data_IF_294361162659
#
_entry.id   IF_294361162659
#
_cell.length_a   1.000
_cell.length_b   1.000
_cell.length_c   1.000
_cell.angle_alpha   90.00
_cell.angle_beta   90.00
_cell.angle_gamma   90.00
#
_symmetry.space_group_name_H-M   'P 1'
#
loop_
_entity.id
_entity.type
_entity.pdbx_description
1 polymer ?
#
# COMPACT_ATOMS: atom_id res chain seq x y z
N UNK A 1 15.70 17.11 -2.81
CA UNK A 1 16.69 16.13 -1.59
C UNK A 1 15.20 15.51 -0.74
N UNK A 2 15.12 14.41 -0.12
CA UNK A 2 14.57 13.47 0.39
C UNK A 2 14.88 13.65 1.71
N UNK A 3 13.99 13.81 2.67
CA UNK A 3 14.31 14.07 4.25
C UNK A 3 13.38 13.08 5.17
N UNK A 4 13.35 13.13 6.40
CA UNK A 4 12.33 12.14 7.03
C UNK A 4 10.96 12.40 7.36
N UNK A 5 10.83 13.78 7.05
CA UNK A 5 9.47 14.47 7.13
C UNK A 5 8.42 13.90 6.11
N UNK A 6 9.48 14.37 4.54
CA UNK A 6 8.89 14.23 3.20
C UNK A 6 8.87 12.33 3.15
N UNK A 7 9.21 11.36 3.59
CA UNK A 7 9.24 10.39 3.83
C UNK A 7 7.73 9.66 4.63
N UNK A 8 7.62 10.42 5.96
CA UNK A 8 7.11 10.04 6.72
C UNK A 8 5.26 10.50 6.09
N UNK A 9 5.50 11.91 5.73
CA UNK A 9 4.05 12.54 4.79
C UNK A 9 4.03 11.43 4.08
N UNK A 10 4.69 11.07 3.20
CA UNK A 10 4.09 9.92 1.72
C UNK A 10 3.72 8.43 2.44
N UNK A 11 4.18 8.00 3.34
CA UNK A 11 3.57 6.95 3.78
C UNK A 11 1.97 7.30 4.38
N UNK A 12 2.39 8.70 5.06
CA UNK A 12 0.35 8.72 5.53
C UNK A 12 -0.52 9.20 4.59
N UNK A 13 0.07 9.41 3.51
CA UNK A 13 -0.58 9.88 2.27
C UNK A 13 -0.81 8.38 1.28
N UNK A 14 -0.08 7.32 1.35
CA UNK A 14 -0.35 5.99 0.93
C UNK A 14 -1.64 5.29 1.95
N UNK A 15 -1.34 5.36 3.42
CA UNK A 15 -2.31 4.93 3.76
C UNK A 15 -3.61 5.89 3.63
N UNK A 16 -3.77 6.72 3.89
CA UNK A 16 -4.80 7.79 3.93
C UNK A 16 -5.61 7.20 2.21
N UNK A 17 -5.18 7.60 1.70
CA UNK A 17 -5.58 7.10 0.41
C UNK A 17 -5.99 5.86 -0.47
N UNK A 18 -5.47 4.84 0.37
CA UNK A 18 -5.98 3.65 0.55
C UNK A 18 -7.19 3.86 1.07
N UNK A 19 -7.10 3.88 2.52
CA UNK A 19 -8.81 4.17 3.40
C UNK A 19 -9.93 4.79 2.51
N UNK A 20 -9.49 5.65 1.90
CA UNK A 20 -10.45 6.47 1.09
C UNK A 20 -11.13 5.82 -0.08
N UNK A 21 -9.75 5.43 -1.17
CA UNK A 21 -9.89 4.87 -2.03
C UNK A 21 -9.88 5.60 -2.89
N UNK A 22 -9.05 6.76 -3.26
CA UNK A 22 -8.92 7.64 -3.55
C UNK A 22 -7.78 6.95 -4.52
N UNK A 23 -8.53 6.41 -6.06
CA UNK A 23 -7.44 6.47 -7.20
C UNK A 23 -6.66 7.11 -7.35
N UNK A 24 -7.38 8.23 -7.99
CA UNK A 24 -6.33 9.36 -8.57
C UNK A 24 -5.22 10.40 -7.92
N UNK A 25 -5.46 10.42 -6.18
CA UNK A 25 -4.17 10.82 -5.30
C UNK A 25 -3.38 9.48 -5.62
N UNK A 26 -3.76 8.22 -4.63
CA UNK A 26 -3.23 7.49 -5.36
C UNK A 26 -2.36 7.24 -5.94
N UNK A 27 -2.57 7.07 -7.21
CA UNK A 27 -1.27 6.80 -8.16
C UNK A 27 -0.67 7.34 -8.33
N UNK A 28 -0.93 9.10 -7.82
CA UNK A 28 0.17 10.40 -8.10
C UNK A 28 1.70 9.98 -6.60
N UNK A 29 0.92 9.31 -5.89
CA UNK A 29 1.96 8.91 -5.04
C UNK A 29 3.25 8.29 -5.46
N UNK A 30 3.18 7.56 -6.75
CA UNK A 30 4.42 7.02 -7.26
C UNK A 30 5.04 7.39 -8.30
N UNK A 31 6.20 7.05 -8.75
CA UNK A 31 6.76 7.58 -9.76
C UNK A 31 6.42 7.00 -11.00
N UNK A 32 6.93 7.48 -12.26
CA UNK A 32 6.50 6.71 -13.41
C UNK A 32 7.37 5.86 -13.62
N UNK A 33 7.93 5.07 -13.04
CA UNK A 33 8.82 3.92 -12.99
C UNK A 33 9.12 3.03 -11.75
N UNK A 34 8.01 3.14 -11.13
CA UNK A 34 7.82 2.84 -9.53
C UNK A 34 8.07 1.46 -9.80
N UNK A 35 8.30 0.19 -8.89
CA UNK A 35 7.98 -0.73 -8.70
C UNK A 35 6.93 -1.37 -7.79
N UNK A 36 5.96 -2.16 -7.66
CA UNK A 36 5.12 -2.30 -6.97
C UNK A 36 4.74 -4.42 -6.63
N UNK A 37 5.63 -4.57 -5.60
CA UNK A 37 4.74 -5.76 -5.40
C UNK A 37 3.95 -6.41 -4.33
N UNK A 38 3.37 -6.98 -4.57
CA UNK A 38 2.22 -7.03 -3.66
C UNK A 38 2.06 -8.83 -2.89
N UNK A 39 2.57 -8.79 -1.58
CA UNK A 39 2.60 -10.89 -1.64
C UNK A 39 1.67 -11.35 -0.16
N UNK A 40 1.06 -12.07 -0.10
CA UNK A 40 0.52 -12.95 0.74
C UNK A 40 -0.48 -13.71 0.79
N UNK A 41 -1.08 -14.40 1.24
CA UNK A 41 -2.18 -15.66 1.43
C UNK A 41 -3.66 -14.59 1.90
N UNK A 42 -4.87 -15.20 1.15
CA UNK A 42 -6.09 -15.22 2.27
C UNK A 42 -7.02 -16.41 1.81
N UNK A 43 -7.48 -17.10 2.70
CA UNK A 43 -8.12 -18.62 2.82
C UNK A 43 -7.39 -19.51 2.15
N UNK A 44 -5.90 -19.52 3.13
CA UNK A 44 -4.86 -20.64 2.60
C UNK A 44 -4.47 -20.32 0.81
N UNK A 45 -4.53 -19.50 0.12
CA UNK A 45 -4.31 -19.23 -0.98
C UNK A 45 -3.43 -18.10 -1.41
N UNK A 46 -2.17 -18.37 -2.03
CA UNK A 46 -0.93 -16.93 -1.81
C UNK A 46 -1.57 -16.33 -3.33
N UNK A 47 -1.14 -15.24 -2.63
CA UNK A 47 -1.64 -13.96 -3.83
C UNK A 47 0.00 -13.59 -4.00
N UNK A 48 0.35 -13.43 -5.40
CA UNK A 48 1.47 -12.58 -5.79
C UNK A 48 1.13 -11.55 -7.03
N UNK A 49 1.24 -10.26 -6.51
CA UNK A 49 0.88 -9.23 -7.67
C UNK A 49 2.96 -8.35 -7.77
N UNK A 50 3.14 -8.80 -8.99
CA UNK A 50 4.43 -7.66 -9.54
C UNK A 50 3.76 -6.90 -10.52
N UNK A 51 4.19 -5.18 -10.86
CA UNK A 51 4.25 -4.42 -11.95
C UNK A 51 5.20 -3.42 -11.77
N UNK A 52 5.93 -2.63 -12.62
CA UNK A 52 6.29 -2.44 -13.37
C UNK A 52 6.45 -1.08 -13.76
N UNK A 53 6.49 0.24 -13.43
CA UNK A 53 6.04 1.44 -14.21
C UNK A 53 4.21 1.59 -14.22
N UNK A 54 4.09 3.04 -13.62
CA UNK A 54 2.61 3.21 -13.45
C UNK A 54 1.60 3.07 -14.32
N UNK A 55 2.50 3.19 -15.79
CA UNK A 55 1.01 2.19 -16.42
C UNK A 55 0.72 0.29 -15.90
N UNK A 56 1.60 0.17 -15.57
CA UNK A 56 0.90 -1.46 -15.03
C UNK A 56 0.44 -1.35 -13.54
N UNK A 57 1.12 -0.47 -12.58
CA UNK A 57 0.88 -0.10 -11.37
C UNK A 57 -0.78 0.54 -10.78
N UNK A 58 -1.08 1.20 -12.02
CA UNK A 58 -2.56 1.92 -11.78
C UNK A 58 -3.54 1.03 -11.75
N UNK A 59 -3.97 0.20 -12.82
CA UNK A 59 -4.49 -1.11 -13.26
C UNK A 59 -4.88 -1.78 -11.75
N UNK A 60 -3.91 -2.08 -11.10
CA UNK A 60 -3.93 -2.97 -9.84
C UNK A 60 -4.43 -2.59 -8.79
N UNK A 61 -4.10 -0.84 -8.41
CA UNK A 61 -4.29 0.09 -7.52
C UNK A 61 -5.95 0.23 -7.84
N UNK A 62 -6.27 0.39 -8.83
CA UNK A 62 -8.02 0.38 -9.51
C UNK A 62 -8.43 -0.93 -8.87
N UNK A 63 -8.30 -1.89 -9.00
CA UNK A 63 -8.88 -3.26 -8.39
C UNK A 63 -8.53 -3.19 -7.20
N UNK A 64 -7.68 -2.78 -6.41
CA UNK A 64 -7.37 -3.09 -5.19
C UNK A 64 -8.50 -2.08 -4.49
N UNK A 65 -8.33 -0.73 -4.66
CA UNK A 65 -9.45 0.39 -4.31
C UNK A 65 -11.30 0.34 -4.59
N UNK A 66 -11.59 -0.57 -5.97
CA UNK A 66 -12.75 -1.04 -6.68
C UNK A 66 -13.18 -2.73 -5.85
N UNK A 67 -12.33 -3.24 -5.37
CA UNK A 67 -12.91 -4.40 -4.58
C UNK A 67 -12.88 -4.48 -3.55
N UNK A 68 -12.02 -3.85 -2.78
CA UNK A 68 -12.00 -3.71 -1.07
C UNK A 68 -12.08 -2.16 -0.44
N UNK A 69 -12.58 -2.25 0.65
CA UNK A 69 -12.70 -1.57 1.54
C UNK A 69 -12.41 -1.54 2.96
N UNK A 70 -11.79 -0.78 2.85
CA UNK A 70 -10.71 -0.54 4.59
C UNK A 70 -11.32 -0.14 5.29
N UNK A 71 -11.22 -0.60 7.13
CA UNK A 71 -11.74 0.26 8.21
C UNK A 71 -10.90 -0.14 9.08
N UNK A 72 -11.04 0.51 10.61
CA UNK A 72 -10.48 0.26 11.52
C UNK A 72 -9.03 -0.04 11.27
N UNK A 73 -8.09 1.09 10.66
CA UNK A 73 -6.88 0.84 10.88
C UNK A 73 -6.05 1.51 12.27
N UNK A 74 -5.11 0.90 12.00
CA UNK A 74 -4.17 0.77 13.01
C UNK A 74 -2.79 1.01 12.48
N UNK A 75 -2.06 1.90 12.69
CA UNK A 75 -0.43 1.83 12.28
C UNK A 75 0.27 1.37 13.93
N UNK A 76 0.73 0.05 13.36
CA UNK A 76 1.08 -0.70 14.85
C UNK A 76 2.93 0.20 14.94
N UNK A 77 3.36 0.10 13.88
CA UNK A 77 4.43 0.47 13.87
C UNK A 77 5.54 1.79 12.34
N UNK A 78 5.92 2.34 12.53
CA UNK A 78 6.53 3.23 11.67
C UNK A 78 8.41 3.24 11.94
N UNK A 79 9.03 2.48 11.01
CA UNK A 79 10.25 3.14 10.87
C UNK A 79 10.98 4.26 9.75
N UNK A 80 11.90 4.95 9.71
CA UNK A 80 12.08 5.38 8.50
C UNK A 80 13.32 5.86 9.01
N UNK A 81 14.38 5.38 7.97
CA UNK A 81 15.65 5.35 7.73
C UNK A 81 15.78 5.60 6.04
N UNK A 82 15.68 7.20 5.73
CA UNK A 82 16.07 8.05 4.54
C UNK A 82 16.89 7.33 3.56
N UNK A 83 16.46 6.83 2.39
CA UNK A 83 15.20 7.12 1.75
C UNK A 83 13.76 5.94 2.34
N UNK A 84 14.42 5.33 2.94
CA UNK A 84 13.43 4.41 3.02
C UNK A 84 12.54 4.01 4.53
N UNK A 85 11.26 3.63 3.95
CA UNK A 85 10.13 3.39 5.30
C UNK A 85 9.89 1.44 5.25
N UNK A 86 9.64 1.39 6.24
CA UNK A 86 8.72 0.05 7.16
C UNK A 86 7.43 0.65 8.00
N UNK A 87 6.52 0.83 7.19
CA UNK A 87 5.24 0.40 7.95
C UNK A 87 4.74 -0.46 8.65
N UNK A 88 4.13 -0.98 9.33
CA UNK A 88 3.51 -2.17 10.12
C UNK A 88 1.97 -2.18 10.81
N UNK A 89 1.35 -2.36 10.39
CA UNK A 89 0.18 -1.98 10.24
C UNK A 89 -1.55 -2.79 10.52
N UNK A 90 -2.36 -2.44 11.05
CA UNK A 90 -3.50 -3.39 10.70
C UNK A 90 -4.85 -2.53 10.49
N UNK A 91 -5.57 -3.39 9.55
CA UNK A 91 -6.84 -2.85 9.06
C UNK A 91 -8.06 -3.95 8.95
N UNK A 92 -9.29 -3.55 9.10
CA UNK A 92 -10.41 -4.29 8.89
C UNK A 92 -10.32 -4.51 6.71
N UNK A 93 -10.27 -5.76 6.08
CA UNK A 93 -10.68 -5.33 4.44
C UNK A 93 -11.87 -6.20 4.25
N UNK A 94 -13.01 -5.13 3.85
CA UNK A 94 -13.91 -5.78 3.05
C UNK A 94 -14.04 -5.88 1.66
N UNK A 95 -14.49 -7.18 1.41
CA UNK A 95 -14.67 -7.36 0.56
C UNK A 95 -16.48 -6.45 -0.51
N UNK A 96 -16.41 -5.88 -1.18
CA UNK A 96 -17.39 -5.34 -2.02
C UNK A 96 -17.85 -6.46 -2.69
N UNK A 97 -17.57 -8.31 -3.39
CA UNK A 97 -18.26 -8.55 -4.04
C UNK A 97 -18.71 -10.09 -3.44
N UNK A 98 -17.97 -9.50 -2.20
CA UNK A 98 -18.34 -11.23 -1.07
C UNK A 98 -19.13 -10.10 0.27
N UNK A 99 -19.03 -9.22 0.33
CA UNK A 99 -19.46 -8.50 2.33
C UNK A 99 -18.30 -9.48 3.27
N UNK A 100 -17.36 -10.33 2.66
CA UNK A 100 -16.47 -10.73 3.59
C UNK A 100 -15.71 -9.97 4.50
N UNK A 101 -15.51 -9.52 6.11
CA UNK A 101 -14.58 -8.95 5.95
C UNK A 101 -13.36 -9.73 7.02
N UNK A 102 -12.28 -9.48 6.42
CA UNK A 102 -10.81 -9.77 6.97
C UNK A 102 -9.88 -9.25 7.59
N UNK A 103 -9.67 -8.82 8.86
CA UNK A 103 -9.09 -8.41 9.73
C UNK A 103 -7.37 -8.96 9.32
N UNK A 104 -6.39 -7.78 9.10
CA UNK A 104 -5.25 -7.96 8.25
C UNK A 104 -4.18 -7.19 9.02
N UNK A 105 -3.00 -7.97 8.61
CA UNK A 105 -1.96 -7.10 9.23
C UNK A 105 -1.19 -7.08 7.94
N UNK A 106 -0.36 -6.23 7.48
CA UNK A 106 0.49 -5.43 6.63
C UNK A 106 1.31 -4.79 6.89
N UNK A 107 2.40 -5.01 5.97
CA UNK A 107 3.80 -4.21 6.14
C UNK A 107 3.94 -3.93 4.90
N UNK A 108 4.33 -2.72 4.63
CA UNK A 108 5.16 -2.12 3.68
C UNK A 108 6.54 -1.60 4.04
N UNK A 109 7.05 -1.99 2.90
CA UNK A 109 8.33 -1.40 2.52
C UNK A 109 8.85 -0.72 1.34
N UNK A 110 8.97 0.70 1.20
CA UNK A 110 8.70 1.89 1.08
C UNK A 110 10.31 2.57 0.35
N UNK A 111 10.43 2.41 -1.01
CA UNK A 111 11.89 3.47 -1.27
C UNK A 111 11.40 4.74 -1.90
N UNK A 112 11.78 6.15 -1.55
CA UNK A 112 11.13 7.72 -1.65
C UNK A 112 12.69 7.86 -3.06
N UNK A 113 12.28 8.11 -4.08
CA UNK A 113 13.09 9.00 -4.58
C UNK A 113 12.37 10.78 -5.06
N UNK A 114 13.13 11.58 -5.42
CA UNK A 114 12.34 12.90 -5.80
C UNK A 114 11.03 12.76 -5.11
N UNK A 115 10.37 12.76 -3.73
CA UNK A 115 8.85 13.29 -3.05
C UNK A 115 8.11 12.14 -3.91
N UNK A 116 8.22 11.09 -4.36
CA UNK A 116 7.64 10.09 -4.95
C UNK A 116 8.04 8.34 -4.39
N UNK A 117 7.29 7.51 -4.52
CA UNK A 117 7.53 6.26 -4.29
C UNK A 117 8.25 5.39 -5.58
N UNK A 118 9.10 4.98 -5.33
CA UNK A 118 10.15 4.16 -6.37
C UNK A 118 10.20 2.88 -6.26
N UNK A 119 9.84 2.18 -4.98
CA UNK A 119 9.88 0.68 -4.90
C UNK A 119 9.00 0.69 -3.53
N UNK A 120 7.70 -0.36 -3.69
CA UNK A 120 6.68 -0.55 -2.80
C UNK A 120 6.28 -1.95 -2.97
N UNK A 121 7.12 -2.60 -1.58
CA UNK A 121 6.78 -3.93 -1.60
C UNK A 121 5.65 -4.17 0.09
N UNK A 122 4.44 -4.68 -0.36
CA UNK A 122 3.41 -4.77 0.71
C UNK A 122 3.57 -6.52 0.57
N UNK A 123 3.46 -6.95 2.22
CA UNK A 123 3.28 -8.17 2.75
C UNK A 123 2.26 -8.18 3.54
N UNK A 124 1.20 -8.93 3.39
CA UNK A 124 -0.23 -8.82 4.31
C UNK A 124 -0.51 -10.55 4.61
N UNK A 125 -0.84 -10.56 5.60
CA UNK A 125 -1.51 -11.81 6.13
C UNK A 125 -3.00 -11.89 6.87
N UNK A 126 -3.80 -12.74 6.89
CA UNK A 126 -5.22 -12.53 7.81
C UNK A 126 -4.40 -12.61 9.37
N UNK A 127 -5.37 -12.20 10.41
CA UNK A 127 -4.83 -11.96 11.63
C UNK A 127 -5.87 -13.05 12.36
#
# INVERSE_FOLDING_TARGET
>A
MTDRLQVEDLVRQLHATRLEGDLERLSALYSNEARLRIAGSTDGKPIAIAAIGIAEIRPWLSVLVKTFRMSQYTILSLTIEVPRAVAHWRVDIHSKITGVVVPTELVDLIDVRDGRIASHTEFFVPV
#
